data_IF_931094245628
#
_entry.id   IF_931094245628
#
_cell.length_a   1.000
_cell.length_b   1.000
_cell.length_c   1.000
_cell.angle_alpha   90.00
_cell.angle_beta   90.00
_cell.angle_gamma   90.00
#
_symmetry.space_group_name_H-M   'P 1'
#
loop_
_entity.id
_entity.type
_entity.pdbx_description
1 polymer ?
#
# COMPACT_ATOMS: atom_id res chain seq x y z
N UNK A 1 13.04 2.02 -10.97
CA UNK A 1 12.34 0.13 -10.28
C UNK A 1 12.66 -0.75 -12.00
N UNK A 2 12.48 0.20 -13.47
CA UNK A 2 12.73 -0.25 -14.13
C UNK A 2 14.37 -0.94 -14.74
N UNK A 3 15.62 -0.22 -13.78
CA UNK A 3 17.11 -0.48 -13.40
C UNK A 3 16.94 -1.84 -12.92
N UNK A 4 16.22 -2.43 -11.39
CA UNK A 4 15.71 -3.52 -11.05
C UNK A 4 15.82 -4.56 -11.66
N UNK A 5 14.48 -4.32 -12.23
CA UNK A 5 13.73 -5.32 -13.33
C UNK A 5 15.28 -5.57 -14.17
N UNK A 6 16.07 -4.64 -14.83
CA UNK A 6 17.08 -5.21 -15.88
C UNK A 6 17.84 -5.88 -15.15
N UNK A 7 18.10 -5.41 -14.00
CA UNK A 7 19.43 -6.40 -13.14
C UNK A 7 18.83 -7.67 -12.68
N UNK A 8 17.68 -7.97 -12.30
CA UNK A 8 17.16 -9.26 -12.12
C UNK A 8 17.07 -10.41 -13.05
N UNK A 9 16.73 -10.10 -14.32
CA UNK A 9 16.65 -10.27 -15.76
C UNK A 9 18.01 -10.63 -16.05
N UNK A 10 19.35 -10.32 -16.24
CA UNK A 10 20.63 -10.48 -16.21
C UNK A 10 20.73 -11.30 -15.56
N UNK A 11 20.57 -11.36 -14.21
CA UNK A 11 21.45 -12.03 -12.67
C UNK A 11 20.46 -13.53 -12.86
N UNK A 12 19.08 -13.65 -13.66
CA UNK A 12 18.13 -14.82 -13.39
C UNK A 12 17.48 -14.83 -11.60
N UNK A 13 17.36 -13.21 -11.34
CA UNK A 13 16.77 -13.57 -10.12
C UNK A 13 15.03 -12.61 -10.13
N UNK A 14 14.68 -13.74 -9.62
CA UNK A 14 12.99 -13.11 -9.44
C UNK A 14 13.02 -11.89 -8.90
N UNK A 15 11.97 -10.84 -9.23
CA UNK A 15 11.50 -9.65 -9.07
C UNK A 15 10.30 -9.66 -8.21
N UNK A 16 9.92 -10.15 -6.80
CA UNK A 16 8.99 -9.94 -6.34
C UNK A 16 8.33 -8.21 -5.61
N UNK A 17 7.30 -7.74 -6.43
CA UNK A 17 6.76 -6.35 -5.53
C UNK A 17 5.99 -6.76 -4.27
N UNK A 18 6.02 -6.24 -2.98
CA UNK A 18 4.54 -6.27 -2.03
C UNK A 18 3.77 -4.90 -1.87
N UNK A 19 3.07 -5.28 -2.88
CA UNK A 19 1.73 -4.79 -2.97
C UNK A 19 0.63 -4.56 -1.91
N UNK A 20 1.53 -5.39 -0.63
CA UNK A 20 0.91 -4.93 0.40
C UNK A 20 -0.43 -3.87 1.02
N UNK A 21 0.16 -2.59 0.48
CA UNK A 21 0.02 -1.43 0.57
C UNK A 21 -0.25 -0.46 -0.55
N UNK A 22 0.71 -0.91 -1.73
CA UNK A 22 0.33 -0.33 -2.38
C UNK A 22 -0.93 -0.44 -3.70
N UNK A 23 -1.08 -1.90 -3.56
CA UNK A 23 -1.87 -2.23 -4.79
C UNK A 23 -3.53 -1.89 -4.03
N UNK A 24 -4.02 -2.04 -5.23
CA UNK A 24 -5.74 -1.53 -5.42
C UNK A 24 -6.11 -0.45 -5.16
N UNK A 25 -5.38 0.39 -6.17
CA UNK A 25 -5.57 2.29 -6.51
C UNK A 25 -5.01 3.29 -5.59
N UNK A 26 -4.23 2.46 -4.79
CA UNK A 26 -3.13 3.58 -3.57
C UNK A 26 -2.27 4.86 -4.33
N UNK A 27 -1.82 4.26 -5.45
CA UNK A 27 -0.68 5.55 -6.29
C UNK A 27 -2.15 5.63 -7.33
N UNK A 28 -3.05 5.23 -7.71
CA UNK A 28 -4.00 5.99 -9.00
C UNK A 28 -3.58 5.14 -9.98
N UNK A 29 -3.20 4.03 -9.83
CA UNK A 29 -3.34 2.50 -10.59
C UNK A 29 -3.76 1.49 -9.60
N UNK A 30 -4.18 0.71 -10.27
CA UNK A 30 -4.88 -1.15 -9.40
C UNK A 30 -3.36 -1.53 -8.72
N UNK A 31 -2.38 -1.42 -9.03
CA UNK A 31 -0.58 -1.74 -8.73
C UNK A 31 0.07 -0.95 -8.97
N UNK A 32 1.38 -0.98 -8.41
CA UNK A 32 2.53 -0.21 -8.47
C UNK A 32 3.08 -0.45 -9.46
N UNK A 33 3.21 -1.78 -9.90
CA UNK A 33 3.64 -2.22 -11.38
C UNK A 33 3.13 -1.51 -12.59
N UNK A 34 2.02 -1.37 -12.59
CA UNK A 34 1.51 -0.49 -13.32
C UNK A 34 1.51 1.13 -13.65
N UNK A 35 1.65 1.78 -12.35
CA UNK A 35 2.20 2.96 -12.24
C UNK A 35 3.61 2.88 -12.12
N UNK A 36 4.53 1.94 -11.76
CA UNK A 36 6.13 2.24 -12.73
C UNK A 36 6.21 1.69 -14.21
N UNK A 37 5.30 1.08 -14.41
CA UNK A 37 5.74 0.43 -15.87
C UNK A 37 6.38 -0.29 -15.52
N UNK A 38 6.47 -1.87 -14.42
CA UNK A 38 7.56 -2.48 -14.39
C UNK A 38 6.39 -3.73 -14.34
N UNK A 39 6.99 -4.55 -14.74
CA UNK A 39 6.14 -6.55 -14.44
C UNK A 39 7.05 -7.21 -13.89
N UNK A 40 6.89 -7.15 -12.70
CA UNK A 40 7.22 -8.22 -11.54
C UNK A 40 7.09 -9.60 -11.91
N UNK A 41 8.15 -10.75 -11.30
CA UNK A 41 7.86 -12.00 -10.96
C UNK A 41 6.46 -12.65 -10.84
N UNK A 42 6.30 -11.88 -9.48
CA UNK A 42 5.20 -12.22 -8.36
C UNK A 42 4.78 -10.78 -8.03
N UNK A 43 3.89 -10.84 -7.58
CA UNK A 43 3.21 -9.45 -6.91
C UNK A 43 2.28 -10.41 -4.91
N UNK A 44 2.74 -9.39 -4.28
CA UNK A 44 1.81 -10.13 -3.05
C UNK A 44 1.17 -8.58 -2.52
N UNK A 45 -0.18 -9.11 -2.58
CA UNK A 45 -1.31 -8.41 -2.11
C UNK A 45 -1.75 -8.61 -0.70
N UNK A 46 -2.60 -7.81 -0.13
CA UNK A 46 -3.68 -7.88 1.17
C UNK A 46 -4.50 -6.57 1.27
N UNK A 47 -4.67 -6.77 2.43
CA UNK A 47 -5.11 -4.90 2.79
C UNK A 47 -6.57 -4.69 1.82
N UNK A 48 -6.48 -3.92 0.91
CA UNK A 48 -7.05 -3.03 -0.29
C UNK A 48 -7.93 -4.73 -0.85
N UNK A 49 -7.53 -5.83 -0.92
CA UNK A 49 -7.95 -6.80 -1.59
C UNK A 49 -9.44 -7.20 -1.01
N UNK A 50 -9.95 -7.05 0.18
CA UNK A 50 -10.90 -7.31 0.68
C UNK A 50 -11.39 -5.94 1.63
N UNK A 51 -10.57 -4.76 1.84
CA UNK A 51 -10.68 -3.32 2.27
C UNK A 51 -10.76 -3.86 4.18
N UNK A 52 -10.89 -4.90 4.31
CA UNK A 52 -10.42 -5.35 5.92
C UNK A 52 -11.45 -5.50 6.35
N UNK A 53 -12.18 -6.05 5.48
CA UNK A 53 -14.01 -6.66 5.77
C UNK A 53 -13.54 -8.09 6.64
N UNK A 54 -12.57 -8.89 5.71
CA UNK A 54 -12.01 -9.72 6.29
C UNK A 54 -10.65 -10.29 5.72
N UNK A 55 -9.60 -10.32 6.89
CA UNK A 55 -8.41 -11.18 6.58
C UNK A 55 -8.20 -12.22 5.40
N UNK A 56 -7.30 -11.38 4.33
CA UNK A 56 -7.22 -12.43 3.23
C UNK A 56 -5.65 -11.53 2.48
N UNK A 57 -4.93 -12.43 2.08
CA UNK A 57 -4.12 -11.95 0.96
C UNK A 57 -4.26 -12.86 -0.03
N UNK A 58 -3.00 -12.78 -1.08
CA UNK A 58 -3.19 -13.00 -2.67
C UNK A 58 -1.45 -13.04 -3.08
N UNK A 59 -0.87 -13.89 -3.41
CA UNK A 59 0.42 -14.09 -4.49
C UNK A 59 -0.19 -14.04 -5.63
N UNK A 60 0.08 -13.22 -6.85
CA UNK A 60 0.30 -13.23 -8.03
C UNK A 60 1.43 -13.94 -8.92
N UNK A 61 1.73 -14.41 -9.60
CA UNK A 61 2.90 -15.52 -10.28
C UNK A 61 2.60 -15.28 -11.65
N UNK A 62 3.91 -14.95 -12.55
CA UNK A 62 3.87 -15.34 -13.99
C UNK A 62 3.52 -16.80 -14.30
N UNK A 63 3.00 -17.10 -15.49
CA UNK A 63 2.88 -18.65 -16.17
C UNK A 63 4.18 -19.43 -15.66
N UNK A 64 5.30 -19.35 -15.99
CA UNK A 64 6.41 -19.93 -16.40
C UNK A 64 6.98 -20.26 -14.84
N UNK A 65 6.66 -19.58 -13.18
CA UNK A 65 7.01 -19.82 -11.68
C UNK A 65 5.46 -21.04 -11.79
N UNK A 66 3.94 -20.79 -12.30
CA UNK A 66 3.29 -21.88 -11.98
C UNK A 66 3.08 -22.84 -12.50
N UNK A 67 3.94 -22.75 -13.94
CA UNK A 67 4.19 -23.85 -14.51
C UNK A 67 5.32 -24.95 -14.42
N UNK A 68 6.31 -24.61 -13.24
CA UNK A 68 7.18 -25.21 -13.13
C UNK A 68 6.75 -26.28 -12.04
N UNK A 69 5.64 -26.00 -10.98
CA UNK A 69 5.33 -26.65 -10.25
C UNK A 69 3.76 -28.07 -11.26
N UNK A 70 3.76 -27.41 -12.07
CA UNK A 70 2.63 -28.37 -12.79
C UNK A 70 3.23 -29.88 -13.41
N UNK A 71 4.72 -29.93 -13.33
CA UNK A 71 5.29 -30.81 -13.78
C UNK A 71 5.21 -32.24 -12.65
N UNK A 72 5.19 -33.22 -12.65
CA UNK A 72 5.38 -34.25 -11.74
C UNK A 72 4.76 -35.47 -11.82
N UNK A 73 4.83 -36.57 -10.91
CA UNK A 73 3.75 -37.63 -11.07
C UNK A 73 2.14 -37.32 -10.35
N UNK A 74 1.70 -38.29 -11.25
CA UNK A 74 0.18 -37.54 -11.05
C UNK A 74 -0.39 -38.04 -10.08
N UNK A 75 0.00 -38.48 -8.71
CA UNK A 75 -0.20 -39.12 -8.08
C UNK A 75 0.40 -37.72 -6.39
N UNK A 76 0.58 -37.05 -7.08
CA UNK A 76 1.43 -36.10 -5.56
C UNK A 76 0.17 -34.41 -6.23
N UNK A 77 0.51 -33.91 -5.09
CA UNK A 77 0.03 -32.72 -5.47
C UNK A 77 0.73 -31.95 -5.98
N UNK A 78 0.70 -31.02 -7.28
CA UNK A 78 1.70 -30.49 -7.84
C UNK A 78 2.32 -29.03 -6.89
N UNK A 79 1.62 -28.57 -6.10
CA UNK A 79 2.56 -27.32 -5.25
C UNK A 79 1.82 -27.79 -3.46
N UNK A 80 2.33 -28.74 -3.18
CA UNK A 80 2.12 -28.89 -1.15
C UNK A 80 1.91 -27.66 -0.53
N UNK A 81 1.55 -26.65 -0.50
CA UNK A 81 1.50 -25.69 0.37
C UNK A 81 0.05 -25.23 0.30
N UNK A 82 -0.10 -24.38 1.66
CA UNK A 82 -1.64 -24.25 2.01
C UNK A 82 -1.98 -23.60 3.27
N UNK A 83 -2.61 -22.85 3.51
CA UNK A 83 -3.17 -22.64 4.80
C UNK A 83 -4.48 -23.29 5.17
N UNK A 84 -5.17 -23.85 6.28
CA UNK A 84 -6.29 -24.34 6.27
C UNK A 84 -7.19 -23.10 6.07
N UNK A 85 -7.30 -21.82 6.42
CA UNK A 85 -8.12 -21.01 5.46
C UNK A 85 -7.97 -20.73 4.23
N UNK A 86 -6.80 -20.87 3.81
CA UNK A 86 -6.75 -20.81 2.05
C UNK A 86 -8.56 -20.70 1.48
N UNK A 87 -8.78 -19.59 0.37
CA UNK A 87 -10.15 -19.88 -0.44
C UNK A 87 -11.36 -20.24 0.59
N UNK A 88 -11.01 -19.39 1.57
CA UNK A 88 -12.36 -19.30 2.58
C UNK A 88 -13.27 -18.52 1.68
N UNK A 89 -14.60 -19.21 1.49
CA UNK A 89 -15.34 -18.30 0.77
C UNK A 89 -15.81 -17.23 1.27
N UNK A 90 -16.53 -16.73 2.53
CA UNK A 90 -16.31 -15.73 2.91
C UNK A 90 -15.38 -14.65 2.53
N UNK A 91 -13.98 -15.03 2.68
CA UNK A 91 -13.25 -13.82 2.65
C UNK A 91 -13.08 -14.02 1.11
N UNK A 92 -13.39 -14.53 0.10
CA UNK A 92 -13.59 -14.27 -1.49
C UNK A 92 -14.60 -14.09 -1.61
N UNK A 93 -15.87 -13.89 -1.23
CA UNK A 93 -16.89 -13.04 -1.64
C UNK A 93 -16.62 -11.83 -1.02
N UNK A 94 -16.29 -11.30 0.40
CA UNK A 94 -15.94 -10.39 0.65
C UNK A 94 -14.70 -9.35 -0.52
N UNK A 95 -13.54 -10.06 -1.22
CA UNK A 95 -12.76 -9.44 -2.03
C UNK A 95 -13.82 -9.20 -3.45
N UNK A 96 -14.86 -10.39 -3.76
CA UNK A 96 -15.36 -9.98 -5.20
C UNK A 96 -16.36 -8.64 -4.91
N UNK A 97 -16.92 -8.74 -4.08
CA UNK A 97 -17.54 -7.27 -3.44
C UNK A 97 -16.84 -6.03 -3.58
N UNK A 98 -15.69 -6.41 -3.17
CA UNK A 98 -14.67 -5.39 -3.27
C UNK A 98 -14.33 -4.38 -4.35
N UNK A 99 -13.96 -5.65 -5.31
CA UNK A 99 -13.08 -5.58 -6.88
C UNK A 99 -14.44 -4.76 -7.46
N UNK A 100 -15.96 -5.34 -6.99
CA UNK A 100 -17.38 -4.68 -8.00
C UNK A 100 -17.09 -2.68 -6.91
N UNK A 101 -16.76 -3.06 -5.91
CA UNK A 101 -17.30 -1.39 -5.50
C UNK A 101 -15.54 -0.73 -6.49
N UNK A 102 -14.74 -0.82 -5.98
CA UNK A 102 -13.34 -0.36 -6.83
C UNK A 102 -14.01 -0.03 -8.44
N UNK A 103 -14.40 -0.56 -9.27
CA UNK A 103 -14.61 -0.64 -10.46
C UNK A 103 -16.15 0.68 -10.32
N UNK A 104 -17.02 0.25 -9.70
CA UNK A 104 -18.24 0.89 -9.67
C UNK A 104 -18.02 2.60 -9.55
N UNK A 105 -17.30 2.56 -8.92
CA UNK A 105 -17.03 3.81 -7.92
C UNK A 105 -15.47 4.74 -8.49
N UNK A 106 -15.20 3.58 -9.16
CA UNK A 106 -14.18 4.14 -9.87
C UNK A 106 -12.30 4.69 -9.20
N UNK A 107 -12.78 3.85 -7.65
CA UNK A 107 -11.57 4.05 -6.68
C UNK A 107 -9.96 3.91 -7.48
N UNK A 108 -9.54 2.66 -8.27
CA UNK A 108 -8.75 1.91 -8.43
C UNK A 108 -7.69 3.54 -9.60
N UNK A 109 -8.45 4.25 -9.89
CA UNK A 109 -7.92 5.42 -10.37
C UNK A 109 -7.99 7.07 -9.20
N UNK A 110 -8.38 6.76 -8.35
CA UNK A 110 -9.18 8.08 -7.89
C UNK A 110 -8.01 8.79 -6.94
N UNK A 111 -6.89 7.75 -6.42
CA UNK A 111 -5.37 8.57 -6.31
C UNK A 111 -4.79 9.39 -7.26
N UNK A 112 -4.48 9.04 -8.49
CA UNK A 112 -4.02 10.01 -9.35
C UNK A 112 -4.74 11.58 -9.47
N UNK A 113 -6.02 11.37 -9.49
CA UNK A 113 -6.75 12.70 -9.36
C UNK A 113 -6.87 13.68 -8.17
N UNK A 114 -6.37 13.35 -6.96
CA UNK A 114 -5.99 14.31 -5.99
C UNK A 114 -4.84 14.16 -5.47
N UNK A 115 -3.80 13.50 -6.49
CA UNK A 115 -2.22 13.49 -5.80
C UNK A 115 -1.86 15.05 -6.14
N UNK A 116 -2.29 15.85 -7.11
CA UNK A 116 -1.23 17.32 -6.84
C UNK A 116 -2.21 18.00 -5.61
N UNK A 117 -3.01 17.42 -5.69
CA UNK A 117 -3.76 18.32 -4.09
C UNK A 117 -3.24 17.77 -2.38
N UNK A 118 -3.11 16.22 -2.72
CA UNK A 118 -2.45 15.86 -1.52
C UNK A 118 -0.95 16.22 -1.01
N UNK A 119 -0.18 16.30 -2.77
CA UNK A 119 1.23 16.90 -2.61
C UNK A 119 0.86 18.11 -2.18
N UNK A 120 0.51 19.23 -2.52
CA UNK A 120 0.52 20.61 -2.33
C UNK A 120 -0.06 21.07 -0.79
N UNK A 121 -1.09 20.07 -0.51
CA UNK A 121 -1.29 19.75 1.49
C UNK A 121 -0.34 19.75 2.27
N UNK A 122 0.68 17.97 1.80
CA UNK A 122 1.70 17.52 2.66
C UNK A 122 2.55 18.90 2.87
N UNK A 123 2.89 19.26 1.80
CA UNK A 123 4.00 19.84 1.91
C UNK A 123 4.00 21.27 2.35
N UNK A 124 2.57 21.71 2.52
CA UNK A 124 2.36 22.88 3.14
C UNK A 124 3.23 22.98 4.60
N UNK A 125 3.34 21.94 5.43
CA UNK A 125 3.85 21.63 6.83
C UNK A 125 5.17 22.14 6.25
N UNK A 126 6.13 22.06 5.18
CA UNK A 126 7.99 22.22 4.73
C UNK A 126 7.90 23.88 5.56
N UNK A 127 8.84 23.55 6.46
CA UNK A 127 9.52 24.48 7.53
C UNK A 127 8.27 24.93 9.00
N UNK A 128 7.82 24.33 9.02
CA UNK A 128 7.38 23.92 10.42
C UNK A 128 8.71 23.28 11.22
N UNK A 129 8.86 23.86 12.31
CA UNK A 129 9.28 23.48 13.74
C UNK A 129 9.69 22.21 13.55
N UNK A 130 10.73 21.49 13.71
CA UNK A 130 11.24 19.86 13.92
C UNK A 130 10.60 19.00 12.37
N UNK A 131 9.91 19.46 11.89
CA UNK A 131 9.65 18.88 10.35
C UNK A 131 10.81 18.98 9.47
N UNK A 132 11.63 17.78 9.44
CA UNK A 132 13.02 17.48 8.93
C UNK A 132 12.76 16.83 7.10
N UNK A 133 12.17 16.07 7.26
CA UNK A 133 11.47 15.71 5.40
C UNK A 133 10.38 15.38 5.50
N UNK A 134 9.46 15.67 4.49
CA UNK A 134 8.47 15.34 3.73
C UNK A 134 8.18 14.74 2.57
N UNK A 135 7.85 13.92 2.21
CA UNK A 135 7.75 12.75 0.94
C UNK A 135 6.75 12.07 1.03
N UNK A 136 6.13 12.01 -0.48
CA UNK A 136 4.48 11.10 -0.73
C UNK A 136 4.34 10.74 -2.22
N UNK A 137 3.35 9.69 -2.75
CA UNK A 137 3.48 9.63 -3.42
C UNK A 137 1.73 8.65 -3.79
N UNK A 138 1.32 9.41 -4.52
CA UNK A 138 -0.42 8.65 -5.01
C UNK A 138 -1.12 9.34 -3.66
N UNK A 139 -1.73 8.70 -3.05
CA UNK A 139 -2.39 8.76 -1.87
C UNK A 139 -1.88 8.22 -0.27
N UNK A 140 -0.29 8.40 -0.23
CA UNK A 140 0.39 7.90 0.61
C UNK A 140 1.51 9.21 1.06
N UNK A 141 1.36 9.04 1.88
CA UNK A 141 2.51 10.78 2.88
C UNK A 141 3.29 10.22 3.84
N UNK A 142 4.31 10.94 4.14
CA UNK A 142 4.87 10.87 5.56
C UNK A 142 5.48 11.83 5.62
N UNK A 143 5.67 12.37 7.15
CA UNK A 143 6.36 13.85 7.88
C UNK A 143 6.90 12.78 8.77
N UNK A 144 8.51 13.36 8.60
CA UNK A 144 9.44 12.93 9.43
C UNK A 144 9.98 14.14 10.09
N UNK A 145 10.20 13.71 11.51
CA UNK A 145 10.09 14.66 12.65
C UNK A 145 11.80 14.40 13.23
N UNK A 146 12.42 15.47 13.66
CA UNK A 146 13.34 15.56 14.18
C UNK A 146 13.23 14.85 15.70
N UNK A 147 14.15 14.25 16.00
CA UNK A 147 14.15 13.17 17.14
C UNK A 147 14.26 13.71 18.24
N UNK A 148 13.67 13.61 19.42
CA UNK A 148 14.25 14.60 20.70
C UNK A 148 15.41 13.60 21.33
N UNK A 149 16.27 14.55 21.38
CA UNK A 149 17.45 13.80 21.88
C UNK A 149 17.26 12.76 23.21
N UNK A 150 18.00 11.48 23.07
CA UNK A 150 17.51 10.36 24.32
C UNK A 150 16.03 10.36 24.23
N UNK A 151 15.12 10.37 23.81
CA UNK A 151 13.37 10.03 24.04
C UNK A 151 13.23 9.98 22.44
N UNK A 152 13.79 9.23 21.66
CA UNK A 152 13.21 8.72 20.56
C UNK A 152 11.85 7.98 20.38
N UNK A 153 11.37 8.16 19.25
CA UNK A 153 9.66 8.36 19.12
C UNK A 153 8.78 9.39 19.75
N UNK A 154 9.00 10.18 20.63
CA UNK A 154 8.69 10.66 21.33
C UNK A 154 7.51 11.44 20.45
N UNK A 155 8.45 12.21 19.82
CA UNK A 155 7.98 13.47 19.19
C UNK A 155 6.31 13.12 18.14
N UNK A 156 6.84 11.98 17.60
CA UNK A 156 5.60 11.52 17.08
C UNK A 156 4.52 11.23 17.03
N UNK A 157 5.11 10.37 18.55
CA UNK A 157 3.84 9.79 19.32
C UNK A 157 3.11 10.91 20.22
N UNK A 158 3.39 11.93 20.60
CA UNK A 158 2.99 13.23 21.24
C UNK A 158 1.88 13.92 19.93
N UNK A 159 2.41 13.94 18.28
CA UNK A 159 1.76 14.74 17.92
C UNK A 159 0.53 13.48 17.23
N UNK A 160 0.78 12.40 17.27
CA UNK A 160 -0.36 11.55 17.38
C UNK A 160 -1.81 11.37 18.17
N UNK A 161 -0.80 11.60 19.90
CA UNK A 161 -1.91 12.10 20.67
C UNK A 161 -2.58 13.26 20.57
N UNK A 162 -1.48 14.27 20.23
CA UNK A 162 -2.80 15.69 19.60
C UNK A 162 -3.44 15.52 18.65
N UNK A 163 -3.24 15.07 17.79
CA UNK A 163 -4.10 14.52 16.33
C UNK A 163 -5.50 14.01 17.24
N UNK A 164 -5.32 12.93 17.74
CA UNK A 164 -6.40 11.99 18.43
C UNK A 164 -7.50 12.66 18.57
N UNK A 165 -6.34 13.39 20.17
CA UNK A 165 -7.69 14.40 20.59
C UNK A 165 -8.76 15.26 20.00
N UNK A 166 -8.06 15.56 18.39
CA UNK A 166 -8.46 16.91 17.66
C UNK A 166 -9.18 15.70 17.02
N UNK A 167 -9.66 14.49 16.52
CA UNK A 167 -10.43 13.49 15.95
C UNK A 167 -9.88 13.22 14.56
N UNK A 168 -8.60 13.09 14.76
CA UNK A 168 -7.66 12.44 13.66
C UNK A 168 -7.06 11.40 14.18
N UNK A 169 -7.33 10.34 13.67
CA UNK A 169 -6.50 9.19 13.87
C UNK A 169 -5.23 9.42 12.44
N UNK A 170 -3.90 9.25 12.83
CA UNK A 170 -2.97 9.30 12.48
C UNK A 170 -1.60 8.07 12.89
N UNK A 171 -1.25 7.09 11.85
CA UNK A 171 -0.22 6.31 12.46
C UNK A 171 1.15 6.94 12.78
N UNK A 172 2.54 6.48 13.33
CA UNK A 172 3.57 6.85 13.55
C UNK A 172 4.22 5.70 13.32
N UNK A 173 5.51 5.60 12.97
CA UNK A 173 6.58 4.62 12.95
C UNK A 173 8.10 5.52 13.42
N UNK A 174 8.42 5.42 14.25
CA UNK A 174 9.95 5.92 14.87
C UNK A 174 9.29 7.42 14.79
N UNK A 175 9.74 8.60 14.41
CA UNK A 175 9.44 9.70 14.50
C UNK A 175 9.17 10.00 13.10
N UNK A 176 8.48 9.25 12.28
CA UNK A 176 7.86 9.56 10.91
C UNK A 176 6.08 9.43 11.26
N UNK A 177 5.48 10.23 11.21
CA UNK A 177 3.86 10.19 10.96
C UNK A 177 3.44 9.86 9.41
N UNK A 178 2.88 8.85 8.94
CA UNK A 178 2.90 7.96 8.12
C UNK A 178 0.96 8.19 7.69
N UNK A 179 0.68 8.46 6.55
CA UNK A 179 -0.23 9.20 6.42
C UNK A 179 -0.78 8.35 4.98
N UNK A 180 -2.08 7.90 5.00
CA UNK A 180 -2.54 6.08 3.99
C UNK A 180 -3.96 6.48 3.98
N UNK A 181 -5.03 7.94 3.61
CA UNK A 181 -5.92 7.93 4.02
C UNK A 181 -6.92 7.19 2.89
N UNK A 182 -8.52 7.16 3.44
CA UNK A 182 -9.48 6.30 2.81
C UNK A 182 -9.16 6.92 0.99
N UNK A 183 -9.52 6.08 -0.25
CA UNK A 183 -8.93 5.86 -1.54
C UNK A 183 -10.55 6.98 -1.60
N UNK A 184 -11.83 7.32 -0.94
CA UNK A 184 -13.32 7.70 -0.93
C UNK A 184 -12.71 9.21 -0.45
N UNK A 185 -11.31 9.76 0.21
CA UNK A 185 -11.46 11.29 1.08
C UNK A 185 -11.66 12.19 -0.16
N UNK A 186 -12.21 13.09 0.37
CA UNK A 186 -12.54 14.68 -0.06
C UNK A 186 -11.76 15.39 0.36
N UNK A 187 -11.72 16.44 -0.58
CA UNK A 187 -10.63 17.43 -0.54
C UNK A 187 -10.84 18.24 0.84
N UNK A 188 -12.14 18.50 1.24
CA UNK A 188 -12.46 18.80 2.57
C UNK A 188 -12.16 18.35 4.28
N UNK A 189 -11.56 17.07 3.40
CA UNK A 189 -11.02 16.49 4.19
C UNK A 189 -9.73 16.03 4.75
N UNK A 190 -8.92 16.39 3.36
CA UNK A 190 -7.67 16.14 3.42
C UNK A 190 -7.08 17.88 3.67
N UNK A 191 -7.68 18.81 3.69
CA UNK A 191 -7.79 20.35 4.75
C UNK A 191 -7.72 19.56 6.21
N UNK A 192 -8.45 19.30 6.59
CA UNK A 192 -8.76 18.90 7.74
C UNK A 192 -7.96 17.99 8.50
N UNK A 193 -6.77 17.36 7.37
CA UNK A 193 -5.78 16.67 8.32
C UNK A 193 -4.48 17.46 8.42
N UNK A 194 -4.98 18.41 7.52
CA UNK A 194 -3.42 19.31 7.51
C UNK A 194 -3.46 21.02 8.36
N UNK A 195 -5.00 21.32 8.64
CA UNK A 195 -5.22 22.36 9.37
C UNK A 195 -4.93 21.78 11.40
#
# INVERSE_FOLDING_TARGET
LKRLRELCDKHNILLIFDEVITGYGRLGAPFAAQYFDVIPDMIVSAKGLTNGVLPMGAVYVKNHIHDAFMHGPEHLIEFFHGYTYSGHPMACAAALGTLDTYEEEGLLTRASELADYWESSIHSLRGHPHVIDIRNIGLVGAIELETIPGEPTKRAMNAMVKAFEKGLLIRTTGDIIALSPPLIIEKSEIDQIFE
#
